data_IF_246323816449
#
_entry.id   IF_246323816449
#
_cell.length_a   1.000
_cell.length_b   1.000
_cell.length_c   1.000
_cell.angle_alpha   90.00
_cell.angle_beta   90.00
_cell.angle_gamma   90.00
#
_symmetry.space_group_name_H-M   'P 1'
#
loop_
_entity.id
_entity.type
_entity.pdbx_description
1 polymer ?
#
# COMPACT_ATOMS: atom_id res chain seq x y z
N UNK A 1 14.69 -15.46 -6.73
CA UNK A 1 14.05 -13.80 -6.67
C UNK A 1 14.41 -13.21 -5.28
N UNK A 2 15.40 -12.13 -5.15
CA UNK A 2 15.32 -11.29 -3.92
C UNK A 2 14.20 -11.14 -3.20
N UNK A 3 13.64 -11.08 -2.25
CA UNK A 3 12.39 -10.26 -0.98
C UNK A 3 12.64 -9.77 -0.46
N UNK A 4 12.24 -8.24 -0.37
CA UNK A 4 12.51 -7.91 0.78
C UNK A 4 10.98 -7.36 1.68
N UNK A 5 10.96 -7.84 2.90
CA UNK A 5 9.55 -7.14 3.63
C UNK A 5 10.17 -5.80 4.11
N UNK A 6 8.92 -4.53 4.25
CA UNK A 6 10.08 -3.44 4.64
C UNK A 6 8.37 -3.12 5.47
N UNK A 7 9.13 -2.65 6.74
CA UNK A 7 7.39 -2.37 7.96
C UNK A 7 8.05 -0.53 8.31
N UNK A 8 7.08 -0.24 8.91
CA UNK A 8 7.61 1.28 9.88
C UNK A 8 6.61 0.63 10.88
N UNK A 9 7.27 1.27 12.07
CA UNK A 9 6.83 1.13 13.40
C UNK A 9 7.09 2.51 14.47
N UNK A 10 6.12 2.63 14.94
CA UNK A 10 6.73 3.90 16.19
C UNK A 10 6.79 2.83 17.72
N UNK A 11 6.51 1.35 17.77
CA UNK A 11 6.22 0.68 19.12
C UNK A 11 7.42 0.35 19.43
N UNK A 12 7.49 -0.85 20.42
CA UNK A 12 8.98 -1.80 21.00
C UNK A 12 8.60 -2.82 19.95
N UNK A 13 9.78 -3.66 19.45
CA UNK A 13 9.17 -4.78 19.02
C UNK A 13 8.48 -5.50 19.77
N UNK A 14 7.47 -5.73 18.80
CA UNK A 14 5.87 -6.59 20.21
C UNK A 14 6.38 -7.70 19.06
N UNK A 15 5.03 -8.96 19.32
CA UNK A 15 5.33 -10.43 18.66
C UNK A 15 5.34 -10.30 17.83
N UNK A 16 4.53 -9.35 16.75
CA UNK A 16 4.33 -9.30 14.81
C UNK A 16 6.04 -9.33 14.57
N UNK A 17 6.50 -8.21 15.06
CA UNK A 17 7.90 -7.83 14.31
C UNK A 17 8.85 -9.02 14.93
N UNK A 18 8.53 -9.93 15.89
CA UNK A 18 9.31 -10.80 15.87
C UNK A 18 9.06 -12.15 15.23
N UNK A 19 8.02 -12.45 14.69
CA UNK A 19 7.22 -13.29 14.11
C UNK A 19 7.56 -13.29 12.54
N UNK A 20 7.79 -11.85 12.19
CA UNK A 20 8.25 -11.67 11.06
C UNK A 20 10.06 -11.86 10.63
N UNK A 21 10.39 -11.25 11.76
CA UNK A 21 12.37 -11.52 11.79
C UNK A 21 12.43 -12.97 11.67
N UNK A 22 11.79 -13.69 12.55
CA UNK A 22 12.28 -15.07 11.96
C UNK A 22 11.87 -15.79 11.18
N UNK A 23 10.57 -15.18 10.77
CA UNK A 23 10.07 -16.24 9.50
C UNK A 23 10.63 -15.39 8.35
N UNK A 24 11.40 -14.26 8.16
CA UNK A 24 12.01 -13.83 7.28
C UNK A 24 13.25 -14.52 7.38
N UNK A 25 14.16 -14.48 7.96
CA UNK A 25 15.30 -15.58 8.40
C UNK A 25 15.25 -16.84 7.95
N UNK A 26 14.17 -17.68 8.43
CA UNK A 26 13.85 -19.18 8.14
C UNK A 26 13.38 -19.31 6.19
N UNK A 27 12.85 -17.94 5.60
CA UNK A 27 12.60 -18.32 4.34
C UNK A 27 13.77 -17.49 3.29
N UNK A 28 14.56 -16.49 3.96
CA UNK A 28 15.62 -16.09 3.25
C UNK A 28 15.06 -14.68 2.74
N UNK A 29 14.07 -14.12 3.35
CA UNK A 29 13.50 -12.93 3.13
C UNK A 29 14.64 -12.05 3.83
N UNK A 30 15.14 -10.64 2.90
CA UNK A 30 15.31 -9.36 3.49
C UNK A 30 14.35 -8.53 4.28
N UNK A 31 14.74 -8.38 6.04
CA UNK A 31 13.52 -7.75 6.64
C UNK A 31 14.42 -6.35 7.32
N UNK A 32 13.45 -5.10 6.67
CA UNK A 32 13.85 -3.88 6.89
C UNK A 32 12.73 -3.01 7.26
N UNK A 33 13.43 -2.91 8.72
CA UNK A 33 12.39 -2.39 9.67
C UNK A 33 12.86 -0.02 9.34
N UNK A 34 11.72 -0.01 9.26
CA UNK A 34 12.02 1.95 9.49
C UNK A 34 11.16 2.57 10.66
N UNK A 35 12.42 3.26 11.56
CA UNK A 35 12.27 3.59 12.77
C UNK A 35 11.32 5.44 12.57
N UNK A 36 10.85 5.89 13.72
CA UNK A 36 10.72 7.08 13.73
C UNK A 36 11.15 7.44 14.91
N UNK A 37 10.80 8.80 15.26
CA UNK A 37 11.09 10.01 16.57
C UNK A 37 10.83 9.16 17.88
N UNK A 38 9.14 8.57 17.87
CA UNK A 38 8.77 7.84 18.60
C UNK A 38 9.12 6.29 18.73
N UNK A 39 10.02 5.96 18.21
CA UNK A 39 10.44 4.18 18.34
C UNK A 39 11.86 4.40 19.24
N UNK A 40 11.31 3.57 20.65
CA UNK A 40 11.76 3.01 21.06
C UNK A 40 13.44 2.93 20.90
N UNK A 41 14.44 3.78 21.37
CA UNK A 41 15.93 3.64 21.66
C UNK A 41 16.44 2.49 21.24
N UNK A 42 16.26 1.35 22.46
CA UNK A 42 16.85 0.11 22.33
C UNK A 42 15.63 -0.96 21.70
N UNK A 43 15.45 -0.11 20.46
CA UNK A 43 14.52 -1.19 19.64
C UNK A 43 15.44 -2.15 18.89
N UNK A 44 15.59 -3.44 18.85
CA UNK A 44 16.54 -4.41 18.40
C UNK A 44 15.54 -5.59 17.34
N UNK A 45 16.22 -5.75 16.35
CA UNK A 45 16.14 -7.63 15.82
C UNK A 45 17.34 -7.74 15.48
N UNK A 46 17.24 -9.41 15.37
CA UNK A 46 18.00 -10.14 15.40
C UNK A 46 18.44 -11.09 13.86
N UNK A 47 17.71 -10.33 12.58
CA UNK A 47 17.86 -10.91 11.37
C UNK A 47 17.56 -9.50 10.30
N UNK A 48 18.24 -8.75 9.73
CA UNK A 48 17.73 -7.91 8.83
C UNK A 48 18.13 -6.55 9.44
N UNK A 49 17.80 -5.48 8.76
CA UNK A 49 17.79 -4.08 9.12
C UNK A 49 17.23 -3.31 9.63
N UNK A 50 17.75 -2.56 11.19
CA UNK A 50 16.90 -1.84 11.73
C UNK A 50 17.61 -0.53 11.28
N UNK A 51 16.07 1.04 10.51
CA UNK A 51 16.72 2.10 10.42
C UNK A 51 15.77 2.62 11.10
N UNK A 52 16.74 2.86 12.20
CA UNK A 52 16.53 4.32 13.33
C UNK A 52 16.94 5.61 12.32
N UNK A 53 16.11 7.01 13.14
CA UNK A 53 16.81 7.75 12.57
C UNK A 53 17.83 8.43 11.99
N UNK A 54 18.88 7.63 13.11
CA UNK A 54 20.36 8.05 12.72
C UNK A 54 20.63 7.94 11.58
N UNK A 55 20.48 5.84 11.38
CA UNK A 55 20.59 5.08 10.43
C UNK A 55 19.85 5.82 9.15
N UNK A 56 18.82 6.01 9.23
CA UNK A 56 18.50 7.12 7.79
C UNK A 56 19.01 8.11 7.55
N UNK A 57 19.54 9.10 8.36
CA UNK A 57 20.58 9.92 7.90
C UNK A 57 21.50 9.86 7.56
N UNK A 58 22.32 8.73 7.87
CA UNK A 58 23.91 8.44 7.31
C UNK A 58 23.59 7.53 5.91
N UNK A 59 22.22 7.68 5.65
CA UNK A 59 21.84 7.25 4.19
C UNK A 59 22.12 7.87 3.22
N UNK A 60 22.92 7.76 2.08
CA UNK A 60 22.59 9.11 1.10
C UNK A 60 21.40 9.63 0.48
N UNK A 61 20.75 8.80 1.12
CA UNK A 61 19.15 9.12 0.47
C UNK A 61 18.61 10.54 0.70
N UNK A 62 18.48 11.48 -0.10
CA UNK A 62 18.02 12.85 -0.13
C UNK A 62 16.60 12.92 0.44
N UNK A 63 15.76 11.72 0.11
CA UNK A 63 14.53 11.72 0.44
C UNK A 63 14.57 11.75 2.09
N UNK A 64 15.40 10.50 2.53
CA UNK A 64 15.97 10.33 4.40
C UNK A 64 15.70 11.61 5.15
N UNK A 65 16.55 12.57 4.13
CA UNK A 65 17.01 13.27 5.01
C UNK A 65 15.87 14.64 4.82
N UNK A 66 14.87 14.83 4.10
CA UNK A 66 14.12 15.98 3.50
C UNK A 66 12.57 15.41 4.15
N UNK A 67 12.54 13.98 4.37
CA UNK A 67 11.03 13.44 5.17
C UNK A 67 11.08 14.27 6.51
N UNK A 68 10.05 14.46 6.92
CA UNK A 68 9.72 15.38 8.09
C UNK A 68 9.86 14.05 9.24
N UNK A 69 9.91 13.87 10.64
CA UNK A 69 9.63 13.38 11.72
C UNK A 69 8.07 13.10 11.98
N UNK A 70 7.57 11.88 12.88
CA UNK A 70 6.28 11.12 12.41
C UNK A 70 5.69 11.43 12.04
N UNK A 71 5.96 10.40 10.58
CA UNK A 71 5.77 10.93 8.99
C UNK A 71 5.42 9.30 8.59
N UNK A 72 4.16 8.81 7.67
CA UNK A 72 4.10 7.61 7.78
C UNK A 72 4.63 7.21 6.33
N UNK A 73 5.22 8.19 5.67
CA UNK A 73 5.67 8.33 4.26
C UNK A 73 7.80 7.89 4.44
N UNK A 74 7.76 7.97 5.66
CA UNK A 74 8.98 7.65 6.18
C UNK A 74 9.77 6.02 5.41
N UNK A 75 8.46 4.92 5.76
CA UNK A 75 8.60 4.25 4.70
C UNK A 75 9.16 3.51 3.60
N UNK A 76 9.29 5.06 2.88
CA UNK A 76 9.93 5.12 1.13
C UNK A 76 11.92 5.28 1.58
N UNK A 77 11.90 5.06 3.04
CA UNK A 77 13.63 4.83 2.75
C UNK A 77 13.76 3.37 3.10
N UNK A 78 12.53 2.92 3.87
CA UNK A 78 12.91 1.14 3.50
C UNK A 78 12.73 0.96 1.94
N UNK A 79 11.76 1.26 1.00
CA UNK A 79 12.18 1.15 0.07
C UNK A 79 13.26 1.34 -0.84
N UNK A 80 13.84 2.21 -0.75
CA UNK A 80 15.34 2.54 -1.62
C UNK A 80 16.70 1.96 -0.79
N UNK A 81 15.99 1.14 0.78
CA UNK A 81 17.23 0.29 1.23
C UNK A 81 16.66 -1.09 0.52
N UNK A 82 15.73 -1.24 0.31
CA UNK A 82 15.15 -2.85 -0.45
C UNK A 82 16.15 -2.78 -1.76
N UNK A 83 15.42 -1.47 -2.41
CA UNK A 83 16.04 -1.81 -3.67
C UNK A 83 17.51 -1.88 -4.17
N UNK A 84 18.65 -0.80 -3.32
CA UNK A 84 20.06 -0.66 -3.06
C UNK A 84 19.92 -2.52 -2.72
N UNK A 85 19.56 -3.46 -1.93
CA UNK A 85 20.14 -4.35 -1.68
C UNK A 85 19.28 -5.06 -2.79
N UNK A 86 19.35 -4.51 -4.08
CA UNK A 86 18.51 -5.75 -4.94
C UNK A 86 17.49 -6.57 -5.29
N UNK A 87 16.70 -5.99 -4.25
CA UNK A 87 15.53 -6.96 -4.12
C UNK A 87 14.86 -6.53 -5.65
N UNK A 88 14.17 -7.96 -6.09
CA UNK A 88 13.29 -8.19 -6.81
C UNK A 88 11.64 -8.22 -6.45
N UNK A 89 11.96 -8.28 -5.36
CA UNK A 89 10.21 -8.01 -4.62
C UNK A 89 10.33 -7.12 -3.45
N UNK A 90 9.55 -6.55 -3.33
CA UNK A 90 9.49 -5.49 -2.31
C UNK A 90 7.53 -6.23 -1.66
N UNK A 91 8.10 -6.78 -0.21
CA UNK A 91 6.62 -7.00 0.57
C UNK A 91 6.59 -5.69 1.42
N UNK A 92 5.40 -5.14 1.66
CA UNK A 92 4.87 -4.15 2.76
C UNK A 92 3.77 -4.95 3.47
N UNK A 93 3.86 -4.53 5.07
CA UNK A 93 2.69 -4.61 5.91
C UNK A 93 3.40 -3.67 7.20
N UNK A 94 2.61 -3.73 7.60
CA UNK A 94 2.56 -2.94 9.15
C UNK A 94 2.85 -3.75 10.26
N UNK A 95 3.23 -2.80 11.67
CA UNK A 95 3.40 -3.82 12.63
C UNK A 95 2.57 -4.24 13.55
N UNK A 96 0.98 -4.26 12.92
CA UNK A 96 0.12 -5.23 14.11
C UNK A 96 -0.53 -5.70 12.92
N UNK A 97 0.45 -6.52 11.95
CA UNK A 97 -0.57 -7.68 11.65
C UNK A 97 0.36 -9.06 11.55
N UNK A 98 -0.34 -9.99 11.59
CA UNK A 98 0.23 -11.71 12.00
C UNK A 98 0.26 -12.43 10.74
N UNK A 99 1.48 -12.71 10.08
CA UNK A 99 1.18 -13.19 8.89
C UNK A 99 1.07 -14.64 9.45
N UNK A 100 -0.52 -15.21 8.34
CA UNK A 100 -0.22 -17.11 8.33
C UNK A 100 0.47 -17.51 7.66
N UNK A 101 1.22 -18.64 7.55
CA UNK A 101 2.11 -19.80 7.56
C UNK A 101 2.41 -19.39 5.62
N UNK A 102 1.78 -19.11 4.88
CA UNK A 102 1.35 -19.01 3.51
C UNK A 102 1.82 -17.43 3.41
N UNK A 103 1.81 -16.51 3.87
CA UNK A 103 2.18 -15.40 3.19
C UNK A 103 3.79 -15.63 3.03
N UNK A 104 4.54 -16.71 3.59
CA UNK A 104 5.78 -16.11 2.94
C UNK A 104 6.40 -17.03 1.59
N UNK A 105 4.69 -18.29 1.22
CA UNK A 105 5.22 -18.50 0.00
C UNK A 105 5.53 -17.91 -1.43
N UNK A 106 6.27 -18.61 -2.25
CA UNK A 106 6.66 -17.95 -3.10
C UNK A 106 6.03 -17.24 -4.40
N UNK A 107 6.36 -15.92 -4.66
CA UNK A 107 4.85 -14.84 -5.23
C UNK A 107 5.74 -15.60 -6.48
N UNK A 108 4.83 -14.99 -7.51
CA UNK A 108 4.72 -15.38 -8.97
C UNK A 108 4.09 -14.33 -9.65
N UNK A 109 4.36 -14.00 -10.77
CA UNK A 109 3.60 -12.87 -11.62
C UNK A 109 2.26 -13.59 -12.17
N UNK A 110 2.49 -14.68 -12.41
CA UNK A 110 1.38 -14.85 -13.83
C UNK A 110 0.30 -15.77 -13.00
N UNK A 111 -1.18 -15.44 -12.89
CA UNK A 111 -2.18 -16.04 -12.63
C UNK A 111 -3.15 -16.31 -13.72
N UNK A 112 -3.81 -17.51 -13.62
CA UNK A 112 -5.45 -17.99 -14.25
C UNK A 112 -6.35 -17.31 -12.93
N UNK A 113 -6.98 -16.51 -13.30
CA UNK A 113 -8.02 -15.71 -12.38
C UNK A 113 -9.34 -15.11 -13.00
N UNK A 114 -9.94 -15.05 -11.86
CA UNK A 114 -11.02 -14.32 -12.25
C UNK A 114 -11.37 -12.92 -12.73
N UNK A 115 -11.95 -11.77 -13.46
CA UNK A 115 -11.68 -10.78 -13.48
C UNK A 115 -12.93 -9.69 -13.26
N UNK A 116 -12.71 -9.03 -12.64
CA UNK A 116 -13.73 -7.84 -12.17
C UNK A 116 -14.35 -7.30 -13.71
N UNK A 117 -15.35 -6.86 -14.33
CA UNK A 117 -16.08 -6.31 -15.45
C UNK A 117 -16.35 -4.73 -15.33
N UNK A 118 -16.75 -4.20 -13.95
CA UNK A 118 -17.13 -3.11 -13.83
C UNK A 118 -16.00 -2.13 -14.22
N UNK A 119 -16.12 -0.94 -14.55
CA UNK A 119 -15.63 0.43 -15.24
C UNK A 119 -15.82 1.19 -13.67
N UNK A 120 -16.75 1.46 -12.78
CA UNK A 120 -16.44 2.20 -12.06
C UNK A 120 -16.12 1.52 -10.65
N UNK A 121 -15.99 2.52 -9.84
CA UNK A 121 -16.01 1.81 -8.61
C UNK A 121 -16.40 0.60 -7.44
N UNK A 122 -15.35 0.10 -7.18
CA UNK A 122 -16.69 -1.19 -6.64
C UNK A 122 -16.00 -1.26 -5.13
N UNK A 123 -16.46 -2.13 -4.37
CA UNK A 123 -16.47 -2.72 -3.18
C UNK A 123 -15.93 -4.10 -3.09
N UNK A 124 -13.94 -4.13 -2.77
CA UNK A 124 -13.91 -5.47 -3.14
C UNK A 124 -14.23 -6.70 -2.50
N UNK A 125 -14.15 -5.67 -0.51
CA UNK A 125 -14.66 -6.85 -0.06
C UNK A 125 -16.15 -7.86 -0.40
N UNK A 126 -16.93 -7.22 -1.17
CA UNK A 126 -18.43 -8.01 -1.16
C UNK A 126 -17.84 -9.42 -2.16
N UNK A 127 -16.57 -9.46 -2.92
CA UNK A 127 -16.21 -10.29 -3.45
C UNK A 127 -15.10 -11.25 -2.47
N UNK A 128 -14.65 -11.03 -1.59
CA UNK A 128 -14.29 -11.88 -0.76
C UNK A 128 -14.63 -12.27 0.92
N UNK A 129 -15.48 -11.70 1.13
CA UNK A 129 -16.25 -11.86 2.37
C UNK A 129 -17.11 -13.38 2.22
N UNK A 130 -16.92 -13.94 3.25
CA UNK A 130 -17.44 -15.22 3.36
C UNK A 130 -19.18 -15.52 3.43
N UNK A 131 -19.39 -14.77 4.52
CA UNK A 131 -20.80 -14.36 4.70
C UNK A 131 -20.89 -13.35 4.34
N UNK A 132 -21.67 -13.24 3.93
CA UNK A 132 -22.93 -11.75 3.56
C UNK A 132 -22.89 -10.59 5.03
N UNK A 133 -22.22 -9.41 4.20
CA UNK A 133 -22.16 -8.76 5.52
C UNK A 133 -21.93 -7.13 4.92
N UNK A 134 -22.56 -6.02 5.64
CA UNK A 134 -22.13 -4.63 5.22
C UNK A 134 -21.33 -4.06 5.62
N UNK A 135 -20.10 -4.18 4.71
CA UNK A 135 -18.40 -3.76 4.97
C UNK A 135 -18.13 -3.59 3.96
N UNK A 136 -17.17 -2.78 3.82
CA UNK A 136 -16.16 -1.91 3.18
C UNK A 136 -14.91 -1.50 3.38
N UNK A 137 -14.05 -1.21 2.21
CA UNK A 137 -12.59 -1.14 2.45
C UNK A 137 -12.23 0.19 2.59
N UNK A 138 -11.60 0.71 3.86
CA UNK A 138 -10.80 2.61 3.43
C UNK A 138 -10.72 3.05 1.95
N UNK A 139 -11.20 3.83 1.64
CA UNK A 139 -10.83 4.66 0.10
C UNK A 139 -11.50 4.44 -0.58
N UNK A 140 -12.63 3.67 -0.62
CA UNK A 140 -13.84 3.44 -1.68
C UNK A 140 -14.89 4.67 -0.77
N UNK A 141 -14.73 5.38 -2.11
CA UNK A 141 -16.14 6.80 -1.55
C UNK A 141 -17.73 6.46 -1.05
N UNK A 142 -17.95 7.26 -0.22
CA UNK A 142 -19.23 6.73 0.46
C UNK A 142 -20.46 6.60 -0.42
N UNK A 143 -20.52 7.89 -1.15
CA UNK A 143 -21.51 7.47 -2.48
C UNK A 143 -21.41 5.75 -3.23
N UNK A 144 -20.24 5.26 -3.37
CA UNK A 144 -20.67 3.85 -3.92
C UNK A 144 -20.67 3.16 -2.74
N UNK A 145 -20.45 2.71 -1.81
CA UNK A 145 -20.92 1.74 -0.75
C UNK A 145 -21.90 1.09 -0.66
N UNK A 146 -23.34 1.68 -1.21
CA UNK A 146 -24.66 0.77 -2.00
C UNK A 146 -24.62 0.63 -3.02
N UNK A 147 -23.92 0.86 -3.89
CA UNK A 147 -23.89 0.86 -5.42
C UNK A 147 -22.71 -0.35 -6.08
N UNK A 148 -23.62 -1.40 -6.42
CA UNK A 148 -22.86 -2.40 -7.68
C UNK A 148 -23.25 -3.60 -6.99
N UNK A 149 -23.70 -4.40 -8.70
CA UNK A 149 -23.42 -5.55 -8.58
C UNK A 149 -22.02 -5.86 -9.43
N UNK A 150 -21.37 -7.07 -8.80
CA UNK A 150 -20.13 -7.04 -9.18
C UNK A 150 -20.31 -8.06 -10.59
N UNK A 151 -19.44 -7.64 -12.01
CA UNK A 151 -19.46 -8.67 -12.84
C UNK A 151 -18.68 -9.35 -12.95
N UNK A 152 -18.53 -10.50 -12.76
CA UNK A 152 -17.15 -11.19 -13.08
C UNK A 152 -17.24 -11.81 -14.73
N UNK A 153 -15.67 -11.79 -14.79
CA UNK A 153 -15.43 -12.90 -16.08
C UNK A 153 -14.80 -13.53 -15.63
N UNK A 154 -14.42 -15.22 -15.76
CA UNK A 154 -13.81 -16.42 -14.88
C UNK A 154 -12.73 -16.35 -15.97
N UNK A 155 -11.59 -17.00 -15.44
CA UNK A 155 -10.57 -17.67 -15.82
C UNK A 155 -9.51 -16.95 -16.69
N UNK A 156 -9.44 -15.90 -16.44
CA UNK A 156 -8.21 -14.89 -16.92
C UNK A 156 -6.98 -15.12 -17.05
N UNK A 157 -5.73 -15.38 -18.05
CA UNK A 157 -4.64 -15.38 -17.83
C UNK A 157 -4.11 -14.19 -17.53
N UNK A 158 -3.29 -13.12 -16.77
CA UNK A 158 -2.64 -11.99 -16.64
C UNK A 158 -1.49 -12.77 -16.16
N UNK A 159 -0.53 -11.18 -16.06
CA UNK A 159 0.39 -10.61 -15.24
C UNK A 159 0.44 -9.52 -14.48
N UNK A 160 0.63 -10.21 -13.39
CA UNK A 160 0.21 -8.89 -11.80
C UNK A 160 1.47 -8.80 -11.06
N UNK A 161 2.05 -7.62 -11.62
CA UNK A 161 3.09 -7.20 -11.06
C UNK A 161 2.75 -5.79 -9.60
N UNK A 162 1.45 -5.62 -9.64
CA UNK A 162 1.19 -5.38 -8.08
C UNK A 162 -0.13 -6.22 -8.05
N UNK A 163 0.09 -6.63 -6.39
CA UNK A 163 -0.94 -7.71 -6.04
C UNK A 163 -1.08 -7.21 -4.32
N UNK A 164 -2.54 -7.27 -4.04
CA UNK A 164 -2.59 -6.61 -2.86
C UNK A 164 -3.93 -8.02 -2.32
N UNK A 165 -3.02 -8.32 -0.89
CA UNK A 165 -3.77 -9.01 -0.22
C UNK A 165 -4.54 -8.68 0.94
N UNK A 166 -5.24 -9.14 1.31
CA UNK A 166 -6.81 -9.08 2.41
C UNK A 166 -5.56 -9.26 3.49
N UNK A 167 -6.08 -8.60 4.73
CA UNK A 167 -6.38 -9.01 6.00
C UNK A 167 -7.59 -9.27 6.59
N UNK A 168 -7.80 -9.94 7.56
CA UNK A 168 -9.22 -10.28 8.05
C UNK A 168 -8.84 -10.13 9.68
N UNK A 169 -10.17 -10.61 10.23
CA UNK A 169 -10.09 -10.23 11.82
C UNK A 169 -10.99 -8.42 11.83
N UNK A 170 -9.71 -7.82 11.61
CA UNK A 170 -9.73 -6.43 11.73
C UNK A 170 -9.14 -5.62 10.17
N UNK A 171 -10.02 -6.03 8.98
CA UNK A 171 -9.84 -5.62 8.34
C UNK A 171 -9.69 -3.60 7.88
N UNK A 172 -8.31 -3.28 6.83
CA UNK A 172 -8.82 -2.12 6.69
C UNK A 172 -10.14 -1.68 5.71
N UNK A 173 -10.97 -1.19 7.16
CA UNK A 173 -11.98 -0.42 6.66
C UNK A 173 -11.74 1.46 7.31
N UNK A 174 -12.57 2.03 6.86
CA UNK A 174 -12.47 3.59 7.13
C UNK A 174 -13.12 3.96 8.67
N UNK A 175 -12.76 5.07 9.16
CA UNK A 175 -12.99 5.77 10.61
C UNK A 175 -14.58 5.62 10.67
N UNK A 176 -15.76 6.03 9.54
CA UNK A 176 -16.88 5.22 10.10
C UNK A 176 -17.68 4.63 9.83
N UNK A 177 -17.20 3.73 9.61
CA UNK A 177 -17.34 1.95 9.70
C UNK A 177 -17.18 1.45 10.99
N UNK A 178 -15.97 2.08 11.18
CA UNK A 178 -15.53 1.73 12.71
C UNK A 178 -16.34 2.35 14.05
N UNK A 179 -16.46 3.77 13.80
CA UNK A 179 -17.27 4.48 14.79
C UNK A 179 -18.78 3.82 14.89
N UNK A 180 -19.51 3.05 13.86
CA UNK A 180 -20.72 2.61 13.69
C UNK A 180 -20.94 1.41 14.09
N UNK A 181 -19.86 0.78 14.03
CA UNK A 181 -19.11 -0.64 14.44
C UNK A 181 -18.74 -0.95 15.33
N UNK A 182 -19.16 -1.50 16.68
CA UNK A 182 -18.61 -1.95 17.92
C UNK A 182 -17.23 -3.28 17.77
N UNK A 183 -17.91 -3.90 17.22
CA UNK A 183 -16.84 -5.49 17.14
C UNK A 183 -16.90 -5.50 15.36
N UNK A 184 -15.69 -5.69 15.26
CA UNK A 184 -15.05 -6.15 13.39
C UNK A 184 -14.53 -7.54 13.90
N UNK A 185 -14.97 -8.33 13.50
CA UNK A 185 -14.38 -9.74 13.03
C UNK A 185 -15.06 -10.62 11.64
N UNK A 186 -14.53 -10.27 10.84
CA UNK A 186 -14.02 -10.20 9.16
C UNK A 186 -13.23 -11.71 8.96
N UNK A 187 -13.90 -12.36 8.05
CA UNK A 187 -13.29 -13.70 7.89
C UNK A 187 -13.64 -13.49 5.98
N UNK A 188 -12.70 -13.79 5.69
CA UNK A 188 -12.34 -13.71 3.86
C UNK A 188 -12.67 -15.28 3.53
N UNK A 189 -13.19 -15.78 2.35
CA UNK A 189 -12.74 -16.66 1.62
C UNK A 189 -11.53 -17.39 1.35
N UNK A 190 -10.81 -18.55 1.70
CA UNK A 190 -9.66 -19.02 1.27
C UNK A 190 -9.22 -19.10 -0.10
N UNK A 191 -7.99 -18.86 -0.49
CA UNK A 191 -7.53 -19.56 -1.31
C UNK A 191 -7.99 -18.58 -3.06
N UNK A 192 -9.24 -17.45 -2.68
CA UNK A 192 -9.60 -16.58 -3.48
C UNK A 192 -8.78 -15.65 -4.21
N UNK A 193 -8.69 -15.48 -5.50
CA UNK A 193 -7.75 -14.17 -6.34
C UNK A 193 -8.58 -13.71 -7.62
N UNK A 194 -8.22 -12.68 -7.69
CA UNK A 194 -9.46 -11.62 -8.37
C UNK A 194 -8.63 -10.75 -9.29
N UNK A 195 -8.55 -10.55 -10.46
CA UNK A 195 -8.09 -9.61 -11.09
C UNK A 195 -9.07 -8.40 -11.14
N UNK A 196 -8.49 -7.23 -10.74
CA UNK A 196 -9.15 -5.65 -10.46
C UNK A 196 -9.78 -5.40 -12.08
N UNK A 197 -9.30 -5.93 -13.27
CA UNK A 197 -9.35 -5.15 -14.40
C UNK A 197 -9.78 -3.87 -15.07
N UNK A 198 -10.16 -3.06 -15.45
CA UNK A 198 -10.48 -2.09 -15.23
C UNK A 198 -11.30 -1.27 -14.35
N UNK A 199 -12.20 -1.90 -13.46
CA UNK A 199 -12.77 -1.60 -12.03
C UNK A 199 -11.66 -0.71 -11.07
N UNK A 200 -12.38 0.24 -10.35
CA UNK A 200 -11.84 0.76 -9.79
C UNK A 200 -11.90 -0.07 -8.08
N UNK A 201 -10.78 0.32 -7.42
CA UNK A 201 -10.62 -0.12 -6.06
C UNK A 201 -9.48 0.58 -5.36
N UNK A 202 -9.20 0.90 -4.26
CA UNK A 202 -8.14 1.38 -3.70
C UNK A 202 -7.33 0.67 -2.91
N UNK A 203 -6.04 0.07 -2.88
CA UNK A 203 -5.34 -0.37 -2.24
C UNK A 203 -4.67 0.09 -1.23
N UNK A 204 -4.00 -0.43 -0.19
CA UNK A 204 -3.13 0.05 0.70
C UNK A 204 -1.79 -0.75 0.98
N UNK A 205 -1.10 -0.33 1.79
CA UNK A 205 0.55 -0.61 2.61
C UNK A 205 0.54 -2.14 3.20
N UNK A 206 -0.80 -2.70 3.87
CA UNK A 206 -1.22 -3.39 4.73
C UNK A 206 -0.59 -4.64 4.18
N UNK A 207 -0.84 -5.50 3.23
CA UNK A 207 0.06 -6.74 2.16
C UNK A 207 0.09 -6.29 1.21
N UNK A 208 1.19 -5.68 0.89
CA UNK A 208 0.96 -5.41 -0.79
C UNK A 208 2.73 -6.10 -1.10
N UNK A 209 2.32 -6.58 -2.55
CA UNK A 209 3.65 -7.31 -2.95
C UNK A 209 3.51 -6.19 -3.78
N UNK A 210 4.70 -5.96 -4.37
CA UNK A 210 5.31 -5.31 -5.80
C UNK A 210 6.83 -5.50 -6.06
N UNK A 211 6.69 -6.27 -7.31
CA UNK A 211 7.19 -6.68 -8.41
C UNK A 211 8.54 -5.38 -9.06
N UNK A 212 9.95 -5.84 -9.19
CA UNK A 212 11.12 -4.77 -9.60
C UNK A 212 10.77 -4.02 -10.53
N UNK A 213 9.73 -4.14 -11.52
CA UNK A 213 9.19 -4.06 -12.95
C UNK A 213 8.16 -2.39 -12.50
N UNK A 214 8.06 -1.99 -11.35
CA UNK A 214 6.89 -1.19 -10.84
C UNK A 214 7.37 -0.64 -9.70
N UNK A 215 8.86 -0.73 -9.12
CA UNK A 215 9.00 -0.16 -7.58
C UNK A 215 9.24 1.49 -8.12
N UNK A 216 9.30 2.08 -9.76
CA UNK A 216 9.11 3.68 -9.53
C UNK A 216 7.75 3.89 -8.69
N UNK A 217 6.45 3.56 -8.64
CA UNK A 217 5.49 3.78 -8.40
C UNK A 217 5.36 3.54 -6.53
N UNK A 218 6.30 3.04 -6.04
CA UNK A 218 6.24 2.71 -4.62
C UNK A 218 5.98 4.12 -3.62
N UNK A 219 6.28 4.78 -4.36
CA UNK A 219 6.41 6.29 -3.46
C UNK A 219 5.44 6.87 -3.00
N UNK A 220 5.32 7.04 -1.63
CA UNK A 220 4.27 7.31 -0.65
C UNK A 220 4.14 9.13 -0.45
N UNK A 221 3.32 9.47 -0.65
CA UNK A 221 2.78 10.90 -0.56
C UNK A 221 3.29 11.74 0.99
N UNK A 222 3.98 12.39 1.12
CA UNK A 222 4.59 12.99 2.31
C UNK A 222 3.47 14.07 3.03
N UNK A 223 2.64 15.02 2.03
CA UNK A 223 1.99 16.19 2.69
C UNK A 223 0.79 15.88 2.70
N UNK A 224 0.10 15.01 2.85
CA UNK A 224 -1.23 14.16 2.93
C UNK A 224 -1.20 13.57 4.81
N UNK A 225 -2.64 14.00 5.16
CA UNK A 225 -2.68 13.33 6.69
C UNK A 225 -2.30 11.64 6.02
N UNK A 226 -1.98 10.94 7.50
CA UNK A 226 -1.25 9.63 7.46
C UNK A 226 -2.19 8.57 7.10
N UNK A 227 -3.56 8.77 7.41
CA UNK A 227 -4.68 7.70 6.71
C UNK A 227 -5.00 7.79 5.26
N UNK A 228 -4.11 8.93 4.92
CA UNK A 228 -4.73 9.41 3.03
C UNK A 228 -3.50 8.88 2.33
N UNK A 229 -2.34 8.88 2.88
CA UNK A 229 -0.93 8.20 2.33
C UNK A 229 -1.12 7.33 1.51
N UNK A 230 -0.93 5.95 1.67
CA UNK A 230 -1.39 5.06 1.03
C UNK A 230 -2.53 4.47 0.12
N UNK A 231 -3.85 5.27 0.25
CA UNK A 231 -4.83 5.24 -0.33
C UNK A 231 -4.73 6.29 -1.81
N UNK A 232 -4.25 7.36 -1.61
CA UNK A 232 -3.95 8.63 -2.19
C UNK A 232 -2.89 8.01 -3.53
N UNK A 233 -1.57 7.57 -3.12
CA UNK A 233 -0.49 6.81 -3.71
C UNK A 233 -1.29 5.90 -4.59
N UNK A 234 -2.45 4.85 -4.14
CA UNK A 234 -3.19 3.75 -4.86
C UNK A 234 -3.59 4.41 -6.05
N UNK A 235 -4.44 5.52 -5.92
CA UNK A 235 -5.05 6.72 -7.21
C UNK A 235 -4.32 6.50 -7.99
N UNK A 236 -2.90 7.31 -7.75
CA UNK A 236 -2.27 7.23 -8.27
C UNK A 236 -1.53 6.43 -9.42
N UNK A 237 -1.24 5.24 -8.72
CA UNK A 237 -0.61 4.17 -9.39
C UNK A 237 -1.73 2.99 -10.22
N UNK A 238 -3.00 3.39 -9.53
CA UNK A 238 -4.11 2.78 -10.57
C UNK A 238 -3.87 3.59 -11.75
N UNK A 239 -4.02 4.70 -12.04
CA UNK A 239 -4.17 5.91 -13.24
C UNK A 239 -2.84 5.45 -14.03
N UNK A 240 -1.66 5.27 -13.20
CA UNK A 240 -0.21 4.85 -14.07
C UNK A 240 -0.57 3.18 -14.71
N UNK A 241 -0.89 2.66 -13.96
CA UNK A 241 -0.92 1.01 -14.86
C UNK A 241 -1.90 0.66 -15.39
N UNK A 242 -3.09 1.71 -14.97
CA UNK A 242 -4.41 1.46 -16.28
C UNK A 242 -3.73 1.80 -17.43
N UNK A 243 -3.09 2.93 -17.42
CA UNK A 243 -2.70 3.83 -18.93
C UNK A 243 -2.02 2.86 -19.63
N UNK A 244 -1.12 1.83 -18.84
CA UNK A 244 -0.27 0.77 -19.16
C UNK A 244 -0.94 -0.46 -19.66
N UNK A 245 -2.19 -0.87 -19.86
CA UNK A 245 -2.94 -1.94 -19.52
C UNK A 245 -2.62 -2.74 -18.85
N UNK A 246 -2.04 -2.53 -17.35
CA UNK A 246 -1.64 -4.11 -16.43
C UNK A 246 -2.60 -3.60 -15.39
N UNK A 247 -2.87 -4.75 -14.97
CA UNK A 247 -3.96 -5.30 -14.20
C UNK A 247 -3.35 -5.23 -12.52
N UNK A 248 -4.25 -4.90 -11.36
CA UNK A 248 -3.83 -5.26 -10.15
C UNK A 248 -4.99 -6.26 -9.92
N UNK A 249 -3.83 -7.45 -8.96
CA UNK A 249 -4.23 -8.61 -8.38
C UNK A 249 -4.53 -8.48 -6.64
N UNK A 250 -6.18 -8.46 -6.99
CA UNK A 250 -6.47 -8.85 -5.50
C UNK A 250 -6.53 -10.14 -4.90
N UNK A 251 -6.50 -10.64 -3.55
CA UNK A 251 -6.11 -12.45 -3.19
C UNK A 251 -6.60 -12.51 -1.75
N UNK A 252 -7.38 -13.32 -1.37
CA UNK A 252 -7.85 -13.73 0.26
C UNK A 252 -6.43 -13.42 0.94
N UNK A 253 -6.75 -13.63 2.48
CA UNK A 253 -5.95 -13.21 3.44
C UNK A 253 -4.80 -13.77 3.74
N UNK A 254 -3.58 -13.37 3.74
CA UNK A 254 -2.41 -14.11 3.90
C UNK A 254 -1.84 -13.93 5.25
N UNK A 255 -2.54 -12.90 6.15
CA UNK A 255 -2.56 -11.90 7.01
C UNK A 255 -3.78 -12.16 8.07
N UNK A 256 -3.67 -11.58 9.95
CA UNK A 256 -4.35 -11.03 10.09
C UNK A 256 -3.97 -9.97 10.76
N UNK A 257 -4.96 -8.76 11.14
CA UNK A 257 -4.90 -7.62 11.59
C UNK A 257 -5.33 -7.76 13.20
N UNK A 258 -4.44 -7.52 14.25
CA UNK A 258 -4.90 -7.43 15.83
C UNK A 258 -4.85 -5.38 15.66
N UNK A 259 -5.37 -4.95 15.37
CA UNK A 259 -5.22 -3.27 15.50
C UNK A 259 -4.78 -2.98 16.42
N UNK A 260 -3.76 -1.91 16.63
CA UNK A 260 -3.20 -1.27 17.63
C UNK A 260 -4.69 -0.11 18.46
N UNK A 261 -4.19 0.42 19.40
CA UNK A 261 -5.33 1.17 19.65
C UNK A 261 -5.38 2.33 19.01
N UNK A 262 -6.54 3.14 18.68
CA UNK A 262 -6.47 4.54 17.82
C UNK A 262 -7.82 5.31 18.61
N UNK A 263 -7.13 6.33 18.31
CA UNK A 263 -8.44 7.72 18.82
C UNK A 263 -9.00 7.60 17.30
N UNK A 264 -10.40 6.91 17.45
CA UNK A 264 -11.63 6.59 16.03
C UNK A 264 -12.07 8.16 15.42
N UNK A 265 -12.31 8.85 16.66
CA UNK A 265 -12.24 10.64 16.31
C UNK A 265 -11.22 11.46 15.50
N UNK A 266 -10.35 10.78 16.17
CA UNK A 266 -8.78 11.45 15.53
C UNK A 266 -8.82 10.43 13.73
N UNK A 267 -8.79 9.43 13.90
CA UNK A 267 -8.92 8.38 12.53
C UNK A 267 -9.81 9.20 11.61
N UNK A 268 -11.11 9.55 12.19
CA UNK A 268 -12.00 10.30 11.16
C UNK A 268 -11.91 11.76 11.00
N UNK A 269 -11.45 12.13 11.66
CA UNK A 269 -10.53 13.57 11.25
C UNK A 269 -9.29 13.61 9.92
N UNK A 270 -8.93 12.33 10.40
CA UNK A 270 -7.35 12.44 9.06
C UNK A 270 -7.65 12.08 7.75
N UNK A 271 -9.23 10.81 7.68
CA UNK A 271 -9.60 10.44 6.83
C UNK A 271 -10.95 11.26 5.95
N UNK A 272 -11.41 12.39 6.50
CA UNK A 272 -12.31 13.60 6.00
C UNK A 272 -11.57 14.02 4.62
N UNK A 273 -10.48 14.68 4.15
CA UNK A 273 -9.79 14.33 3.13
C UNK A 273 -10.25 13.44 2.07
N UNK A 274 -10.05 11.81 2.54
CA UNK A 274 -10.09 11.13 1.24
C UNK A 274 -11.83 10.99 1.02
N UNK A 275 -12.73 10.99 1.69
CA UNK A 275 -14.34 11.20 1.73
C UNK A 275 -14.47 12.45 0.84
N UNK A 276 -13.67 13.34 0.97
CA UNK A 276 -14.31 14.71 -0.46
C UNK A 276 -13.55 14.79 -1.17
N UNK A 277 -12.19 14.00 -1.11
CA UNK A 277 -11.76 14.23 -2.50
C UNK A 277 -11.39 13.32 -3.53
N UNK A 278 -11.35 11.48 -2.64
CA UNK A 278 -10.90 10.35 -3.75
C UNK A 278 -12.07 10.23 -5.25
N UNK A 279 -13.26 10.79 -5.15
CA UNK A 279 -13.50 10.69 -6.46
C UNK A 279 -13.28 12.05 -7.21
N UNK A 280 -12.85 12.95 -7.04
CA UNK A 280 -12.22 14.20 -7.55
C UNK A 280 -11.20 13.92 -7.90
N UNK A 281 -10.19 13.45 -6.96
CA UNK A 281 -8.70 12.84 -7.48
C UNK A 281 -9.14 11.70 -8.43
N UNK A 282 -9.42 10.90 -8.51
CA UNK A 282 -9.75 9.72 -9.83
C UNK A 282 -10.17 10.66 -10.76
N UNK A 283 -11.16 11.45 -11.04
CA UNK A 283 -11.75 12.58 -12.46
C UNK A 283 -10.51 13.25 -12.63
N UNK A 284 -9.60 14.21 -11.90
CA UNK A 284 -8.72 14.98 -12.08
C UNK A 284 -7.58 14.09 -13.14
N UNK A 285 -6.87 12.43 -12.01
CA UNK A 285 -6.49 11.71 -12.79
C UNK A 285 -6.08 10.72 -13.92
N UNK A 286 -7.84 10.68 -14.15
CA UNK A 286 -8.13 10.29 -15.43
C UNK A 286 -8.47 10.79 -16.56
N UNK A 287 -8.22 12.63 -16.48
CA UNK A 287 -8.25 13.34 -17.60
C UNK A 287 -6.61 13.56 -18.01
N UNK A 288 -5.78 12.84 -17.39
CA UNK A 288 -4.37 13.49 -17.50
C UNK A 288 -4.08 12.07 -18.71
N UNK A 289 -2.88 12.95 -19.93
CA UNK A 289 -2.54 12.76 -21.15
C UNK A 289 -1.17 11.73 -20.53
N UNK A 290 -1.30 10.47 -20.62
CA UNK A 290 0.04 9.54 -19.77
C UNK A 290 1.08 8.90 -20.87
N UNK A 291 1.84 8.46 -21.03
CA UNK A 291 2.27 8.20 -21.95
C UNK A 291 2.62 6.74 -21.37
N UNK A 292 2.95 5.41 -22.65
CA UNK A 292 2.67 4.30 -22.30
C UNK A 292 4.38 3.40 -22.05
N UNK A 293 4.38 2.75 -21.54
CA UNK A 293 6.20 1.98 -21.22
C UNK A 293 6.44 2.30 -19.77
N UNK A 294 6.92 1.64 -18.97
CA UNK A 294 7.66 1.04 -17.82
C UNK A 294 8.61 2.36 -17.98
N UNK A 295 9.61 2.77 -18.90
CA UNK A 295 10.39 4.10 -19.01
C UNK A 295 9.48 5.22 -18.93
N UNK A 296 8.49 5.43 -18.63
CA UNK A 296 7.11 6.73 -18.68
C UNK A 296 6.72 7.01 -17.37
N UNK A 297 6.92 5.65 -16.26
CA UNK A 297 6.61 5.69 -15.25
C UNK A 297 6.69 6.73 -14.24
N UNK A 298 8.05 7.03 -14.24
CA UNK A 298 8.43 8.51 -13.28
C UNK A 298 8.05 9.77 -14.18
N UNK A 299 8.22 9.83 -15.28
CA UNK A 299 7.17 11.24 -15.94
C UNK A 299 5.79 10.98 -15.62
N UNK A 300 5.30 9.87 -16.00
CA UNK A 300 3.72 9.85 -15.22
C UNK A 300 3.23 10.04 -13.80
N UNK A 301 4.11 9.79 -13.22
CA UNK A 301 4.74 9.85 -11.32
C UNK A 301 4.69 11.78 -10.83
N UNK A 302 5.58 11.74 -12.40
CA UNK A 302 5.48 13.53 -11.43
C UNK A 302 4.21 14.12 -11.87
N UNK A 303 3.68 13.93 -13.33
CA UNK A 303 2.44 14.31 -13.97
C UNK A 303 1.20 14.42 -12.77
N UNK A 304 0.87 12.97 -12.53
CA UNK A 304 0.06 12.85 -11.52
C UNK A 304 0.08 14.05 -10.37
N UNK A 305 1.36 13.63 -9.40
CA UNK A 305 1.59 14.10 -8.18
C UNK A 305 1.30 15.59 -8.86
N UNK A 306 1.86 16.70 -9.69
CA UNK A 306 1.69 17.85 -10.01
C UNK A 306 0.13 18.21 -9.86
N UNK A 307 -0.75 17.16 -10.92
CA UNK A 307 -1.79 17.39 -10.32
C UNK A 307 -3.07 17.51 -9.37
N UNK A 308 -2.17 16.94 -8.37
CA UNK A 308 -2.43 16.80 -7.08
C UNK A 308 -2.36 17.82 -6.33
N UNK A 309 -1.26 18.69 -6.71
CA UNK A 309 -0.78 19.41 -6.21
C UNK A 309 -1.66 21.06 -6.50
N UNK A 310 -1.34 21.05 -8.17
CA UNK A 310 -2.11 22.38 -8.83
C UNK A 310 -3.85 22.71 -8.29
N UNK A 311 -4.26 21.21 -7.87
CA UNK A 311 -6.15 21.20 -7.32
C UNK A 311 -5.64 20.98 -5.96
N UNK A 312 -4.88 21.53 -4.77
CA UNK A 312 -4.81 21.72 -3.55
C UNK A 312 -5.10 20.45 -2.61
N UNK A 313 -4.97 18.91 -3.05
CA UNK A 313 -4.97 17.74 -2.68
C UNK A 313 -3.74 17.33 -1.84
N UNK A 314 -2.51 17.68 -2.33
CA UNK A 314 -1.08 18.06 -1.98
C UNK A 314 -0.80 19.69 -1.66
N UNK A 315 0.19 19.79 -0.96
CA UNK A 315 1.03 20.88 -0.41
C UNK A 315 2.04 20.74 -1.40
N UNK A 316 2.26 22.04 -2.24
CA UNK A 316 3.53 22.50 -2.78
C UNK A 316 4.97 21.73 -2.94
N UNK A 317 5.42 21.67 -1.46
CA UNK A 317 6.27 21.31 -0.82
C UNK A 317 6.89 19.39 -1.41
N UNK A 318 5.55 18.93 -1.87
CA UNK A 318 5.14 17.64 -2.00
C UNK A 318 5.98 17.23 -3.21
N UNK A 319 6.26 18.28 -4.56
CA UNK A 319 6.86 17.83 -5.29
C UNK A 319 9.11 17.95 -5.16
N UNK A 320 9.02 18.79 -3.98
CA UNK A 320 10.65 18.37 -3.25
C UNK A 320 10.88 17.07 -2.91
N UNK A 321 9.45 16.30 -2.21
CA UNK A 321 10.12 15.15 -1.91
C UNK A 321 9.73 14.06 -3.17
N UNK A 322 8.92 14.54 -3.99
CA UNK A 322 8.91 12.78 -5.01
C UNK A 322 10.33 13.38 -5.90
N UNK A 323 10.62 14.55 -6.33
CA UNK A 323 11.96 15.08 -6.79
C UNK A 323 13.34 13.91 -6.35
N UNK A 324 13.42 14.28 -4.93
CA UNK A 324 14.36 13.56 -4.03
C UNK A 324 14.21 11.99 -4.04
N UNK A 325 12.71 11.87 -3.78
CA UNK A 325 12.47 10.38 -3.92
C UNK A 325 13.55 9.03 -5.15
N UNK A 326 12.81 10.31 -6.65
CA UNK A 326 12.96 10.01 -7.54
C UNK A 326 14.66 10.06 -8.12
N UNK A 327 15.33 11.50 -7.31
CA UNK A 327 16.85 11.20 -7.49
C UNK A 327 17.53 9.87 -6.98
N UNK A 328 17.38 9.73 -5.67
CA UNK A 328 18.05 8.54 -4.89
C UNK A 328 17.25 7.13 -6.12
N UNK A 329 16.04 6.74 -6.42
CA UNK A 329 16.06 5.42 -7.30
C UNK A 329 16.32 5.62 -8.47
N UNK A 330 16.94 6.38 -8.86
CA UNK A 330 17.57 6.56 -10.68
C UNK A 330 19.05 6.25 -10.18
N UNK A 331 19.74 6.50 -8.69
CA UNK A 331 20.68 6.53 -8.68
C UNK A 331 21.22 4.45 -8.27
N UNK A 332 19.96 3.90 -8.01
CA UNK A 332 20.11 2.58 -7.52
C UNK A 332 19.89 1.67 -8.56
N UNK A 333 19.04 2.13 -9.72
CA UNK A 333 18.16 1.16 -10.77
C UNK A 333 18.94 1.67 -12.29
#
# INVERSE_FOLDING_TARGET
MNTSLVITTINKPNKNIRTFNEKCKKNNWNFIVVGDKKTPKNFFISHGKYLNIQSQYKTNFKFAHSCPLNNYARKNTGYLEAIKDKADIIVETDDDNYPKNYFFDKKKIQYKVDEIKNKSWINIYDIFVEKKQFIWPRGLPLTEIFKNKIKIKKKINGEFYLQQGLSELNPDVDAIYRIVNEKINVKFKSDYKVSLGKSLSTFNSQNTIWFKKIFSLLYLPVTCSMRCTDIWRSLVVLRILKNDGKKILFFSTTMHQKRNNHDLINDFKEEIPMYLYNNRIHNILRKLILKKGERNYISNLIKCYQALVDNNFLHKKEMKFLNHWIDDLKNLI
#
